data_IF_276571466809
#
_entry.id   IF_276571466809
#
_cell.length_a   1.000
_cell.length_b   1.000
_cell.length_c   1.000
_cell.angle_alpha   90.00
_cell.angle_beta   90.00
_cell.angle_gamma   90.00
#
_symmetry.space_group_name_H-M   'P 1'
#
loop_
_entity.id
_entity.type
_entity.pdbx_description
1 polymer ?
#
# COMPACT_ATOMS: atom_id res chain seq x y z
N UNK A 1 13.33 7.27 22.87
CA UNK A 1 13.04 6.75 21.77
C UNK A 1 11.89 6.19 21.80
N UNK A 2 11.17 6.66 20.86
CA UNK A 2 9.26 6.91 20.54
C UNK A 2 9.19 5.23 20.49
N UNK A 3 7.60 5.18 20.39
CA UNK A 3 7.34 3.65 19.89
C UNK A 3 5.47 3.99 19.69
N UNK A 4 5.43 3.95 18.16
CA UNK A 4 4.35 3.73 17.76
C UNK A 4 3.65 2.44 17.36
N UNK A 5 2.14 2.19 17.66
CA UNK A 5 1.72 0.89 17.66
C UNK A 5 0.41 0.77 17.75
N UNK A 6 -0.17 0.02 16.81
CA UNK A 6 -1.39 -0.30 16.73
C UNK A 6 -2.20 1.39 15.80
N UNK A 7 -1.52 1.87 15.25
CA UNK A 7 -1.96 3.14 14.19
C UNK A 7 -2.56 2.76 13.21
N UNK A 8 -3.64 3.48 13.11
CA UNK A 8 -4.51 2.34 11.28
C UNK A 8 -5.02 3.84 10.28
N UNK A 9 -4.55 3.74 9.30
CA UNK A 9 -4.59 4.96 8.47
C UNK A 9 -5.87 4.83 7.50
N UNK A 10 -7.00 5.24 7.48
CA UNK A 10 -7.67 4.61 6.49
C UNK A 10 -7.84 6.20 5.50
N UNK A 11 -7.38 7.48 5.45
CA UNK A 11 -7.78 8.51 5.05
C UNK A 11 -6.71 8.94 3.72
N UNK A 12 -6.41 10.00 2.90
CA UNK A 12 -5.71 10.25 2.53
C UNK A 12 -4.99 11.31 2.85
N UNK A 13 -3.12 10.76 2.38
CA UNK A 13 -2.47 11.81 2.76
C UNK A 13 -1.35 12.46 0.96
N UNK A 14 -1.48 13.68 1.17
CA UNK A 14 -1.03 14.12 0.17
C UNK A 14 -0.03 15.44 0.48
N UNK A 15 0.92 15.16 -0.26
CA UNK A 15 2.09 16.03 0.40
C UNK A 15 2.70 16.19 -0.91
N UNK A 16 3.51 17.53 -1.13
CA UNK A 16 4.21 18.24 -2.32
C UNK A 16 5.65 18.32 -2.46
N UNK A 17 6.38 17.35 -1.44
CA UNK A 17 7.58 17.43 -1.05
C UNK A 17 7.86 15.96 -0.36
N UNK A 18 9.09 15.27 -0.13
CA UNK A 18 9.60 14.64 0.58
C UNK A 18 9.04 13.74 1.84
N UNK A 19 9.55 12.35 2.15
CA UNK A 19 8.89 11.90 3.25
C UNK A 19 7.44 11.66 3.34
N UNK A 20 6.85 11.17 2.73
CA UNK A 20 5.41 10.97 2.78
C UNK A 20 4.71 9.34 3.30
N UNK A 21 4.39 9.29 4.41
CA UNK A 21 3.67 8.28 5.07
C UNK A 21 2.45 8.07 5.39
N UNK A 22 1.74 7.28 5.65
CA UNK A 22 0.48 6.83 6.23
C UNK A 22 0.06 6.99 7.47
N UNK A 23 1.50 6.64 8.51
CA UNK A 23 1.44 6.98 9.58
C UNK A 23 2.71 7.94 10.13
N UNK A 24 3.65 7.70 9.29
CA UNK A 24 4.78 9.16 9.50
C UNK A 24 5.44 9.27 8.39
N UNK A 25 5.74 10.30 8.44
CA UNK A 25 6.46 11.10 7.09
C UNK A 25 8.03 10.48 7.51
N UNK A 26 8.65 11.28 8.36
CA UNK A 26 10.28 10.60 8.94
C UNK A 26 10.02 9.94 10.23
N UNK A 27 10.86 8.92 10.56
CA UNK A 27 11.21 8.04 11.52
C UNK A 27 12.87 8.24 11.58
N UNK A 28 13.08 8.91 12.67
CA UNK A 28 14.76 8.95 13.18
C UNK A 28 14.87 8.06 14.19
N UNK A 29 14.62 7.82 15.17
CA UNK A 29 14.67 7.05 16.33
C UNK A 29 13.42 6.15 16.91
N UNK A 30 13.31 5.11 17.25
CA UNK A 30 12.19 4.39 17.82
C UNK A 30 11.81 3.37 17.09
N UNK A 31 10.63 2.61 17.13
CA UNK A 31 9.96 1.50 16.59
C UNK A 31 8.35 1.99 16.64
N UNK A 32 7.92 1.80 14.68
CA UNK A 32 6.57 1.56 14.44
C UNK A 32 6.47 -0.03 14.34
N UNK A 33 5.32 -0.48 15.22
CA UNK A 33 4.74 -1.82 15.00
C UNK A 33 3.12 -1.58 15.00
N UNK A 34 2.77 -3.40 14.59
CA UNK A 34 1.38 -3.34 13.57
C UNK A 34 0.48 -1.95 13.06
N UNK A 35 1.49 -1.07 12.48
CA UNK A 35 1.00 -0.30 11.48
C UNK A 35 -0.01 -0.37 10.80
N UNK A 36 -1.47 -0.26 10.26
CA UNK A 36 -2.17 -0.20 9.29
C UNK A 36 -2.61 1.06 8.37
N UNK A 37 -2.17 0.66 6.66
CA UNK A 37 -2.72 1.22 5.74
C UNK A 37 -3.22 0.96 5.19
N UNK A 38 -5.09 1.79 4.61
CA UNK A 38 -5.75 1.35 3.75
C UNK A 38 -6.34 2.35 2.55
N UNK A 39 -5.52 3.83 3.09
CA UNK A 39 -6.04 4.90 2.77
C UNK A 39 -5.05 4.97 1.35
N UNK A 40 -4.69 6.39 0.94
CA UNK A 40 -4.40 6.59 -0.23
C UNK A 40 -2.77 7.64 0.17
N UNK A 41 -1.93 7.57 -0.37
CA UNK A 41 -0.70 8.21 -0.10
C UNK A 41 0.06 8.85 -1.70
N UNK A 42 -0.57 10.13 -1.15
CA UNK A 42 0.32 10.94 -2.26
C UNK A 42 1.41 11.83 -2.23
N UNK A 43 2.32 11.99 -2.97
CA UNK A 43 3.39 13.03 -3.30
C UNK A 43 3.29 12.86 -4.97
N UNK A 44 3.22 14.70 -5.28
CA UNK A 44 3.32 15.13 -6.18
C UNK A 44 4.73 15.34 -6.98
N UNK A 45 6.15 15.64 -6.10
CA UNK A 45 6.93 15.83 -6.63
C UNK A 45 8.61 15.49 -5.77
N UNK A 46 7.72 14.39 -4.42
CA UNK A 46 9.14 14.21 -3.66
C UNK A 46 9.04 12.69 -3.51
N UNK A 47 10.31 12.60 -2.99
CA UNK A 47 11.03 11.16 -3.26
C UNK A 47 10.75 10.88 -1.36
N UNK A 48 11.10 9.75 -1.41
CA UNK A 48 10.72 8.90 0.09
C UNK A 48 9.31 8.75 0.20
N UNK A 49 7.91 7.83 -0.70
CA UNK A 49 6.80 8.18 -0.27
C UNK A 49 6.75 6.40 0.03
N UNK A 50 6.47 6.26 1.41
CA UNK A 50 5.52 4.90 1.82
C UNK A 50 4.23 4.80 2.40
N UNK A 51 4.06 3.24 2.33
CA UNK A 51 2.69 2.86 2.73
C UNK A 51 2.24 3.10 4.72
N UNK A 52 3.59 3.27 5.37
CA UNK A 52 3.45 3.47 6.67
C UNK A 52 4.49 4.90 6.61
N UNK A 53 5.78 4.58 6.22
CA UNK A 53 6.61 5.48 6.59
C UNK A 53 7.27 6.36 5.05
N UNK A 54 7.39 7.41 4.80
CA UNK A 54 7.90 7.94 4.40
C UNK A 54 10.04 7.68 3.84
N UNK A 55 10.56 7.99 5.18
CA UNK A 55 11.95 7.48 5.69
C UNK A 55 11.79 7.34 7.40
N UNK A 56 12.46 5.79 7.26
CA UNK A 56 12.97 5.57 8.14
C UNK A 56 14.11 5.44 8.83
N UNK A 57 15.18 6.07 9.49
CA UNK A 57 16.21 5.17 10.08
C UNK A 57 16.25 4.38 11.49
N UNK A 58 14.89 3.71 11.88
CA UNK A 58 14.87 2.84 12.46
C UNK A 58 13.89 1.83 12.70
N UNK A 59 13.45 1.18 13.11
CA UNK A 59 12.48 -0.11 13.17
C UNK A 59 11.14 0.01 12.53
N UNK A 60 10.44 -0.76 11.81
CA UNK A 60 9.27 -1.10 11.22
C UNK A 60 9.34 -2.35 11.52
N UNK A 61 8.06 -3.14 12.15
CA UNK A 61 8.12 -4.32 12.06
C UNK A 61 6.36 -4.54 12.33
N UNK A 62 5.65 -5.84 11.68
CA UNK A 62 4.21 -6.29 11.91
C UNK A 62 3.24 -5.75 11.48
N UNK A 63 3.77 -4.52 10.63
CA UNK A 63 2.83 -3.79 10.28
C UNK A 63 2.12 -4.09 8.66
N UNK A 64 0.80 -3.67 8.27
CA UNK A 64 0.67 -3.83 7.51
C UNK A 64 0.12 -3.02 6.22
N UNK A 65 -0.30 -3.00 4.95
CA UNK A 65 -0.38 -2.32 4.20
C UNK A 65 -1.08 -2.62 2.67
N UNK A 66 -2.35 -2.07 2.78
CA UNK A 66 -3.92 -2.65 1.84
C UNK A 66 -3.65 -0.93 1.15
N UNK A 67 -2.79 -0.32 -0.06
CA UNK A 67 -3.56 1.20 -0.09
C UNK A 67 -2.74 1.11 -1.65
N UNK A 68 -3.28 2.37 -1.98
CA UNK A 68 -2.75 3.17 -3.33
C UNK A 68 -1.13 4.26 -2.81
N UNK A 69 -0.42 4.46 -3.58
CA UNK A 69 0.47 4.87 -3.57
C UNK A 69 1.10 5.98 -4.18
N UNK A 70 1.40 6.64 -4.78
CA UNK A 70 1.74 7.55 -5.96
C UNK A 70 3.04 8.53 -5.37
N UNK A 71 4.31 8.95 -6.62
CA UNK A 71 5.57 9.62 -6.03
C UNK A 71 6.59 9.03 -7.23
N UNK A 72 7.56 9.88 -6.95
CA UNK A 72 8.72 9.75 -7.90
C UNK A 72 9.76 8.89 -7.52
N UNK A 73 10.64 9.03 -6.89
CA UNK A 73 11.55 8.15 -6.51
C UNK A 73 11.12 7.63 -5.17
N UNK A 74 12.08 6.60 -4.58
CA UNK A 74 12.43 5.94 -3.37
C UNK A 74 10.53 5.46 -2.82
N UNK A 75 10.22 5.14 -3.46
CA UNK A 75 8.49 4.70 -3.44
C UNK A 75 8.42 3.14 -3.04
N UNK A 76 7.79 2.80 -1.72
CA UNK A 76 7.80 1.28 -1.19
C UNK A 76 6.10 1.29 -0.61
N UNK A 77 5.92 -0.07 -0.31
CA UNK A 77 4.53 -0.33 0.25
C UNK A 77 4.78 -0.12 1.32
N UNK A 78 5.86 -0.32 2.25
CA UNK A 78 5.88 -0.22 3.83
C UNK A 78 6.68 0.90 4.35
N UNK A 79 7.53 1.19 3.12
CA UNK A 79 8.52 2.60 3.49
C UNK A 79 9.39 2.71 2.04
N UNK A 80 9.35 4.21 1.97
CA UNK A 80 10.13 4.56 0.66
C UNK A 80 11.39 4.40 1.31
N UNK A 81 12.43 4.91 2.39
CA UNK A 81 13.58 4.25 2.53
C UNK A 81 13.53 4.01 3.85
N UNK A 82 14.19 2.52 4.20
CA UNK A 82 14.03 1.95 5.47
C UNK A 82 15.62 1.80 5.93
N UNK A 83 15.57 1.52 7.13
CA UNK A 83 17.30 0.42 7.97
C UNK A 83 16.46 -0.79 8.56
N UNK A 84 15.97 -0.75 9.23
CA UNK A 84 15.05 -2.32 9.62
C UNK A 84 13.45 -2.34 9.25
N UNK A 85 13.03 -3.46 8.30
CA UNK A 85 11.86 -3.90 7.82
C UNK A 85 11.51 -5.61 8.32
N UNK A 86 10.51 -5.66 8.97
CA UNK A 86 10.50 -6.81 8.89
C UNK A 86 9.07 -7.69 9.57
N UNK A 87 8.44 -8.83 9.04
CA UNK A 87 7.38 -9.47 9.55
C UNK A 87 6.11 -8.22 9.10
N UNK A 88 6.32 -7.83 8.14
CA UNK A 88 5.02 -6.38 7.18
C UNK A 88 4.72 -7.31 5.72
N UNK A 89 3.58 -7.26 6.29
CA UNK A 89 2.89 -7.76 4.78
C UNK A 89 2.81 -6.63 3.56
N UNK A 90 2.32 -6.41 2.44
CA UNK A 90 2.70 -5.19 1.84
C UNK A 90 1.89 -5.53 0.34
N UNK A 91 0.42 -5.21 0.00
CA UNK A 91 -0.31 -5.37 -1.32
C UNK A 91 -0.46 -3.73 -1.45
N UNK A 92 0.50 -3.21 -2.01
CA UNK A 92 0.02 -1.90 -2.39
C UNK A 92 0.47 -1.70 -3.88
N UNK A 93 -0.81 -0.64 -4.45
CA UNK A 93 -1.18 -0.05 -5.67
C UNK A 93 0.13 0.80 -5.98
N UNK A 94 1.44 0.98 -6.41
CA UNK A 94 2.55 1.77 -6.73
C UNK A 94 2.17 2.39 -8.03
N UNK A 95 1.76 3.49 -8.23
CA UNK A 95 1.77 4.15 -9.38
C UNK A 95 3.25 5.54 -9.03
N UNK A 96 4.04 4.93 -9.56
CA UNK A 96 5.69 5.19 -9.84
C UNK A 96 6.37 5.47 -10.75
N UNK A 97 7.25 6.35 -11.52
CA UNK A 97 8.17 5.97 -12.84
C UNK A 97 9.45 6.15 -12.51
N UNK A 98 9.92 6.85 -11.20
CA UNK A 98 11.52 6.86 -10.69
C UNK A 98 11.91 5.69 -10.83
N UNK A 99 13.36 6.05 -9.86
CA UNK A 99 14.29 5.46 -9.31
C UNK A 99 13.94 4.64 -7.83
N UNK A 100 14.47 3.65 -7.52
CA UNK A 100 13.92 2.61 -6.23
C UNK A 100 12.73 2.41 -5.73
N UNK A 101 11.88 1.76 -6.67
CA UNK A 101 10.48 1.38 -6.16
C UNK A 101 10.28 -0.16 -6.12
N UNK A 102 9.82 -0.35 -5.11
CA UNK A 102 10.21 -1.70 -4.52
C UNK A 102 8.29 -1.78 -3.44
N UNK A 103 7.47 -3.49 -3.42
CA UNK A 103 6.39 -3.34 -3.14
C UNK A 103 6.84 -3.43 -1.46
N UNK A 104 7.77 -3.48 -1.09
CA UNK A 104 7.97 -2.89 0.38
C UNK A 104 8.73 -1.83 1.00
N UNK A 105 9.98 -1.91 -0.04
CA UNK A 105 10.90 -0.57 0.10
C UNK A 105 11.14 -0.48 -0.85
N UNK A 106 11.02 1.18 -1.23
CA UNK A 106 11.79 1.61 -2.60
C UNK A 106 13.42 1.10 -2.24
N UNK A 107 13.88 1.62 -1.15
CA UNK A 107 15.38 1.42 -0.42
C UNK A 107 15.87 1.40 0.75
N UNK A 108 16.73 0.15 0.95
CA UNK A 108 17.75 0.14 2.47
C UNK A 108 18.53 0.17 2.28
N UNK A 109 19.07 0.87 3.63
CA UNK A 109 20.44 1.40 4.26
C UNK A 109 21.34 0.15 3.80
N UNK A 110 22.04 0.74 3.34
CA UNK A 110 23.60 -0.77 3.33
C UNK A 110 24.25 -1.66 4.67
N UNK A 111 23.91 -1.06 5.80
CA UNK A 111 23.56 -2.01 7.17
C UNK A 111 21.81 -2.01 7.86
N UNK A 112 21.17 -1.90 6.77
CA UNK A 112 19.95 -2.50 7.26
C UNK A 112 19.56 -3.79 6.96
N UNK A 113 18.52 -3.62 7.94
CA UNK A 113 17.84 -5.48 7.51
C UNK A 113 16.39 -5.63 7.10
N UNK A 114 16.11 -6.60 6.36
CA UNK A 114 15.04 -6.53 5.77
C UNK A 114 14.96 -8.44 6.01
N UNK A 115 13.38 -8.59 6.60
CA UNK A 115 13.27 -9.91 6.64
C UNK A 115 11.83 -10.27 6.83
N UNK A 116 11.27 -11.04 6.69
CA UNK A 116 10.59 -12.09 6.70
C UNK A 116 9.42 -11.44 6.29
N UNK A 117 9.01 -10.32 5.20
CA UNK A 117 8.50 -9.75 4.67
C UNK A 117 7.60 -10.13 3.24
N UNK A 118 6.54 -10.14 3.61
CA UNK A 118 5.30 -10.49 1.90
C UNK A 118 5.10 -9.40 1.24
N UNK A 119 4.83 -9.47 -0.10
CA UNK A 119 4.65 -8.84 -0.81
C UNK A 119 3.38 -9.30 -2.02
N UNK A 120 2.15 -9.04 -2.30
CA UNK A 120 1.27 -8.73 -3.69
C UNK A 120 1.89 -7.79 -4.35
N UNK A 121 2.43 -8.55 -5.74
CA UNK A 121 2.53 -7.99 -6.88
C UNK A 121 3.14 -7.96 -7.62
N UNK A 122 2.62 -8.16 -9.04
CA UNK A 122 2.77 -8.79 -10.44
C UNK A 122 4.28 -8.32 -11.10
N UNK A 123 4.13 -6.71 -11.02
CA UNK A 123 5.57 -6.02 -11.56
C UNK A 123 6.37 -5.64 -11.08
N UNK A 124 6.28 -5.30 -9.77
CA UNK A 124 7.36 -5.18 -8.93
C UNK A 124 7.93 -5.91 -7.79
N UNK A 125 9.18 -6.17 -7.88
CA UNK A 125 10.24 -6.95 -6.87
C UNK A 125 9.83 -6.04 -5.27
N UNK A 126 10.07 -6.68 -4.19
CA UNK A 126 10.30 -6.18 -2.91
C UNK A 126 10.56 -5.70 -2.41
N UNK A 127 11.84 -5.38 -2.81
CA UNK A 127 12.45 -3.89 -2.60
C UNK A 127 13.45 -3.55 -3.91
N UNK A 128 13.71 -2.90 -4.55
CA UNK A 128 14.16 -2.50 -5.76
C UNK A 128 15.40 -3.30 -6.28
N UNK A 129 14.89 -3.69 -7.77
CA UNK A 129 16.01 -5.31 -8.02
C UNK A 129 16.65 -5.83 -6.82
N UNK A 130 16.06 -6.38 -5.79
CA UNK A 130 16.28 -6.86 -4.64
C UNK A 130 15.35 -8.17 -4.31
N UNK A 131 15.71 -9.15 -4.78
CA UNK A 131 14.92 -10.34 -4.33
C UNK A 131 15.17 -11.63 -3.62
N UNK A 132 15.55 -11.49 -2.42
CA UNK A 132 16.76 -12.54 -1.76
C UNK A 132 15.32 -12.96 -0.64
N UNK A 133 15.50 -14.56 -1.12
CA UNK A 133 14.35 -15.28 -0.14
C UNK A 133 14.57 -14.97 1.12
N UNK A 134 13.18 -15.05 2.06
CA UNK A 134 13.56 -14.26 3.17
C UNK A 134 13.56 -13.22 3.97
N UNK A 135 14.03 -11.82 2.89
CA UNK A 135 14.11 -10.50 2.56
C UNK A 135 12.58 -9.96 2.56
N UNK A 136 12.03 -10.13 1.80
CA UNK A 136 11.04 -9.64 0.87
C UNK A 136 10.26 -11.12 -0.13
N UNK A 137 9.27 -11.47 0.33
CA UNK A 137 9.13 -13.00 -0.34
C UNK A 137 7.64 -12.85 -1.15
N UNK A 138 7.46 -12.71 -2.27
CA UNK A 138 5.91 -12.76 -3.16
C UNK A 138 4.98 -13.72 -2.61
N UNK A 139 4.10 -13.62 -2.96
CA UNK A 139 3.13 -14.23 -2.24
C UNK A 139 1.66 -13.31 -2.70
N UNK A 140 0.50 -14.30 -3.02
CA UNK A 140 -0.70 -14.10 -3.58
C UNK A 140 -1.61 -13.64 -2.41
N UNK A 141 -2.77 -12.94 -2.93
CA UNK A 141 -3.68 -12.27 -2.20
C UNK A 141 -4.46 -13.60 -0.94
N UNK A 142 -4.81 -14.92 -1.74
CA UNK A 142 -4.97 -15.81 -1.37
C UNK A 142 -4.48 -16.38 0.24
N UNK A 143 -2.75 -16.67 -0.58
CA UNK A 143 -2.40 -16.89 0.84
C UNK A 143 -2.18 -16.24 1.84
N UNK A 144 -2.14 -14.54 1.54
CA UNK A 144 -2.32 -14.00 2.65
C UNK A 144 -3.38 -14.03 3.61
N UNK A 145 -5.00 -14.38 2.78
CA UNK A 145 -6.44 -14.81 4.02
C UNK A 145 -5.93 -15.82 4.68
N UNK A 146 -5.48 -16.38 3.94
CA UNK A 146 -5.36 -18.16 4.94
C UNK A 146 -4.25 -17.71 6.01
N UNK A 147 -3.51 -16.82 6.62
CA UNK A 147 -3.11 -16.68 7.39
C UNK A 147 -3.38 -16.21 8.71
N UNK A 148 -3.36 -16.58 9.84
CA UNK A 148 -3.64 -16.53 11.55
C UNK A 148 -3.05 -15.01 11.45
N UNK A 149 -4.18 -14.17 12.14
CA UNK A 149 -3.52 -12.93 12.53
C UNK A 149 -4.07 -11.71 11.40
N UNK A 150 -3.99 -11.96 10.31
CA UNK A 150 -4.40 -10.53 9.60
C UNK A 150 -5.15 -9.76 9.44
N UNK A 151 -5.07 -8.50 9.64
CA UNK A 151 -6.09 -7.42 9.93
C UNK A 151 -7.36 -7.43 9.51
N UNK A 152 -8.31 -7.03 9.95
CA UNK A 152 -9.89 -7.32 9.34
C UNK A 152 -10.19 -6.22 8.67
N UNK A 153 -8.60 -5.33 7.78
CA UNK A 153 -8.94 -4.48 6.57
C UNK A 153 -8.58 -5.50 5.60
N UNK A 154 -7.84 -6.08 6.02
CA UNK A 154 -7.40 -7.14 4.62
C UNK A 154 -8.67 -7.47 3.74
N UNK A 155 -9.78 -7.89 4.73
CA UNK A 155 -10.86 -8.32 4.53
C UNK A 155 -11.81 -7.73 3.51
N UNK A 156 -11.60 -6.32 3.54
CA UNK A 156 -12.27 -5.52 2.80
C UNK A 156 -11.38 -5.37 1.46
N UNK A 157 -12.30 -5.50 0.16
CA UNK A 157 -11.97 -5.16 -1.17
C UNK A 157 -12.57 -4.00 -1.31
N UNK A 158 -11.62 -2.52 -1.76
CA UNK A 158 -12.97 -1.68 -2.49
C UNK A 158 -12.67 -1.62 -4.13
N UNK A 159 -14.01 -1.80 -4.15
CA UNK A 159 -14.79 -2.12 -6.00
C UNK A 159 -14.47 -0.04 -6.44
N UNK A 160 -13.76 0.18 -7.31
CA UNK A 160 -13.94 1.31 -7.90
C UNK A 160 -14.58 1.31 -9.22
N UNK A 161 -15.79 1.99 -9.31
CA UNK A 161 -16.38 2.32 -10.23
C UNK A 161 -15.90 3.80 -11.14
N UNK A 162 -15.39 2.99 -12.69
CA UNK A 162 -15.16 3.98 -13.61
C UNK A 162 -15.95 4.32 -14.86
N UNK A 163 -16.52 5.41 -15.06
CA UNK A 163 -16.96 5.48 -16.21
C UNK A 163 -15.87 7.11 -17.34
N UNK A 164 -15.15 6.05 -18.67
CA UNK A 164 -14.40 7.39 -19.00
C UNK A 164 -13.20 7.95 -17.89
N UNK A 165 -12.63 6.65 -17.33
CA UNK A 165 -11.49 7.42 -16.61
C UNK A 165 -11.86 8.39 -15.05
N UNK A 166 -13.17 8.39 -15.12
CA UNK A 166 -13.81 9.19 -14.28
C UNK A 166 -14.25 8.65 -12.76
N UNK A 167 -14.00 8.40 -11.72
CA UNK A 167 -14.32 7.66 -10.86
C UNK A 167 -15.81 8.28 -10.69
N UNK A 168 -16.71 6.92 -10.67
CA UNK A 168 -17.91 7.32 -10.38
C UNK A 168 -18.36 7.04 -8.72
N UNK A 169 -18.12 5.77 -8.40
CA UNK A 169 -18.33 5.32 -7.42
C UNK A 169 -17.44 4.66 -6.27
N UNK A 170 -17.18 4.78 -5.00
CA UNK A 170 -16.10 3.27 -5.13
C UNK A 170 -17.28 2.48 -3.54
N UNK A 171 -17.27 1.19 -3.90
CA UNK A 171 -17.93 0.40 -2.60
C UNK A 171 -16.97 -0.68 -2.26
N UNK A 172 -17.56 -0.66 -0.56
CA UNK A 172 -15.82 -1.69 0.02
C UNK A 172 -16.90 -3.14 -0.11
N UNK A 173 -16.90 -4.08 -0.34
CA UNK A 173 -17.02 -5.48 -0.05
C UNK A 173 -16.41 -6.34 1.11
N UNK A 174 -16.88 -7.70 1.46
CA UNK A 174 -15.52 -8.47 1.99
C UNK A 174 -14.96 -9.13 1.41
N UNK A 175 -13.92 -9.68 1.41
CA UNK A 175 -12.92 -11.06 0.01
C UNK A 175 -13.85 -11.84 0.09
N UNK A 176 -14.21 -12.24 -1.42
CA UNK A 176 -15.39 -12.93 -1.71
C UNK A 176 -16.56 -12.87 -1.62
N UNK A 177 -17.00 -11.19 -1.32
CA UNK A 177 -18.33 -10.57 -1.01
C UNK A 177 -18.45 -10.60 -2.60
N UNK A 178 -19.55 -10.54 -3.02
CA UNK A 178 -20.26 -9.76 -4.40
C UNK A 178 -21.23 -8.49 -4.04
N UNK A 179 -21.52 -7.48 -4.83
CA UNK A 179 -22.60 -6.63 -4.72
C UNK A 179 -23.62 -6.97 -5.11
N UNK A 180 -24.91 -6.86 -4.76
CA UNK A 180 -26.04 -6.78 -5.32
C UNK A 180 -26.26 -6.19 -6.26
N UNK A 181 -27.36 -6.03 -7.36
CA UNK A 181 -27.57 -5.16 -8.59
C UNK A 181 -28.21 -4.19 -8.08
N UNK A 182 -28.59 -3.83 -6.83
CA UNK A 182 -29.60 -2.51 -6.21
C UNK A 182 -28.16 -1.84 -5.23
N UNK A 183 -27.02 -2.36 -5.30
CA UNK A 183 -25.75 -1.68 -4.56
C UNK A 183 -25.03 -1.22 -5.44
N UNK A 184 -25.09 -1.47 -6.99
CA UNK A 184 -24.58 -1.15 -8.07
C UNK A 184 -24.72 0.15 -7.96
N UNK A 185 -23.65 1.11 -8.32
CA UNK A 185 -23.78 2.67 -8.57
C UNK A 185 -24.50 2.89 -9.67
N UNK A 186 -25.34 4.33 -9.64
CA UNK A 186 -25.94 4.33 -11.28
C UNK A 186 -24.75 5.31 -12.48
N UNK A 187 -24.82 4.64 -13.75
CA UNK A 187 -24.38 4.66 -14.48
C UNK A 187 -24.46 6.32 -15.14
N UNK A 188 -23.49 7.40 -15.46
CA UNK A 188 -23.98 8.65 -16.07
C UNK A 188 -24.09 8.28 -17.41
N UNK A 189 -25.25 9.12 -17.69
CA UNK A 189 -26.05 9.24 -18.90
C UNK A 189 -25.30 9.77 -19.84
N UNK A 190 -25.18 9.21 -21.10
CA UNK A 190 -24.45 9.61 -22.10
C UNK A 190 -25.25 9.30 -23.41
N UNK A 191 -25.47 10.59 -24.32
CA UNK A 191 -26.32 10.27 -25.25
C UNK A 191 -25.78 9.82 -26.77
N UNK A 192 -26.75 8.84 -26.50
CA UNK A 192 -27.05 8.18 -28.01
C UNK A 192 -25.93 6.71 -27.42
N UNK A 193 -25.58 6.63 -26.45
CA UNK A 193 -25.33 4.93 -25.72
C UNK A 193 -26.00 4.56 -24.70
N UNK A 194 -25.96 3.23 -24.17
CA UNK A 194 -26.65 2.06 -23.75
C UNK A 194 -25.22 1.85 -23.04
N UNK A 195 -25.28 2.15 -21.71
CA UNK A 195 -23.84 1.04 -20.71
C UNK A 195 -24.51 0.47 -19.31
N UNK A 196 -23.98 -0.52 -19.70
CA UNK A 196 -23.90 -1.49 -18.60
C UNK A 196 -22.83 -1.71 -17.55
N UNK A 197 -22.58 -1.86 -16.03
CA UNK A 197 -21.91 -2.11 -15.12
C UNK A 197 -21.41 -3.83 -15.52
N UNK A 198 -20.23 -4.19 -16.15
CA UNK A 198 -19.98 -5.51 -16.30
C UNK A 198 -20.51 -6.82 -14.96
N UNK A 199 -20.75 -7.75 -15.54
CA UNK A 199 -21.61 -8.69 -14.86
C UNK A 199 -20.21 -9.65 -13.95
N UNK A 200 -18.99 -9.39 -14.18
CA UNK A 200 -18.05 -10.26 -14.25
C UNK A 200 -16.35 -9.35 -13.38
#
# INVERSE_FOLDING_TARGET
NSVVIHCINYGEVTAKKNCVGGITGLQELGLICAGENYGTIKSETGHYVGGIAGESASAISESYVLCSISGTDNVGGICGSGYTVKDCIAIPAIDADGEAIGSVAGNISEEGTVKNNLFVNDTLDGIDDINYAGTADKTTYEEVMEREGIPEGFHKVIITFKAEDKVVAKKTVAYKGSLSEEELPEIPEKDGYYAVWPSE
#
